data_IF_074653676263
#
_entry.id   IF_074653676263
#
_cell.length_a   1.000
_cell.length_b   1.000
_cell.length_c   1.000
_cell.angle_alpha   90.00
_cell.angle_beta   90.00
_cell.angle_gamma   90.00
#
_symmetry.space_group_name_H-M   'P 1'
#
loop_
_entity.id
_entity.type
_entity.pdbx_description
1 polymer ?
#
# COMPACT_ATOMS: atom_id res chain seq x y z
N UNK A 1 -30.89 21.02 21.58
CA UNK A 1 -29.94 22.26 22.29
C UNK A 1 -28.49 21.26 22.67
N UNK A 2 -27.37 21.15 22.07
CA UNK A 2 -26.90 21.99 20.81
C UNK A 2 -25.49 20.88 20.39
N UNK A 3 -25.10 21.42 18.89
CA UNK A 3 -24.54 21.06 17.93
C UNK A 3 -22.53 21.03 18.98
N UNK A 4 -21.85 20.16 18.83
CA UNK A 4 -20.55 20.43 17.56
C UNK A 4 -19.97 19.13 17.24
N UNK A 5 -20.31 19.49 15.88
CA UNK A 5 -18.96 18.42 14.73
C UNK A 5 -17.84 18.68 14.98
N UNK A 6 -16.51 17.41 14.84
CA UNK A 6 -15.16 17.59 14.53
C UNK A 6 -15.68 16.30 13.19
N UNK A 7 -15.71 17.21 12.42
CA UNK A 7 -15.23 16.27 10.66
C UNK A 7 -14.07 16.41 10.89
N UNK A 8 -13.30 15.20 11.05
CA UNK A 8 -12.05 14.88 10.32
C UNK A 8 -11.91 13.64 9.71
N UNK A 9 -12.01 13.95 7.97
CA UNK A 9 -11.69 13.37 7.10
C UNK A 9 -10.74 12.82 7.57
N UNK A 10 -10.57 11.46 7.88
CA UNK A 10 -9.69 10.47 8.11
C UNK A 10 -9.31 10.01 7.04
N UNK A 11 -7.85 10.66 6.28
CA UNK A 11 -7.45 10.32 5.37
C UNK A 11 -7.32 8.99 5.02
N UNK A 12 -7.91 8.32 4.40
CA UNK A 12 -8.09 6.13 4.71
C UNK A 12 -6.65 6.06 3.96
N UNK A 13 -5.70 6.07 4.95
CA UNK A 13 -4.48 5.60 4.72
C UNK A 13 -3.90 4.12 4.72
N UNK A 14 -3.80 3.49 3.46
CA UNK A 14 -3.99 1.57 2.72
C UNK A 14 -2.57 1.52 3.62
N UNK A 15 -2.50 0.86 4.81
CA UNK A 15 -1.40 0.78 5.17
C UNK A 15 -0.27 -0.94 5.44
N UNK A 16 0.17 -1.60 4.68
CA UNK A 16 0.58 -2.64 3.89
C UNK A 16 2.30 -2.99 5.22
N UNK A 17 1.97 -4.07 6.18
CA UNK A 17 3.09 -4.65 6.37
C UNK A 17 3.37 -6.11 5.46
N UNK A 18 5.26 -5.59 5.30
CA UNK A 18 5.68 -7.02 4.29
C UNK A 18 6.52 -7.68 5.47
N UNK A 19 6.21 -9.15 4.78
CA UNK A 19 6.61 -10.03 5.71
C UNK A 19 8.59 -10.22 4.66
N UNK A 20 8.83 -11.08 5.92
CA UNK A 20 10.52 -11.18 5.74
C UNK A 20 11.04 -11.67 4.17
N UNK A 21 9.85 -12.33 3.74
CA UNK A 21 10.36 -12.38 2.10
C UNK A 21 9.10 -11.67 1.68
N UNK A 22 9.79 -11.23 0.22
CA UNK A 22 8.63 -10.54 -0.69
C UNK A 22 8.98 -11.37 -1.72
N UNK A 23 8.36 -12.14 -2.44
CA UNK A 23 9.20 -13.33 -3.45
C UNK A 23 7.57 -13.33 -4.21
N UNK A 24 7.79 -14.03 -5.59
CA UNK A 24 6.58 -14.50 -6.04
C UNK A 24 5.20 -14.99 -5.61
N UNK A 25 5.94 -15.91 -4.48
CA UNK A 25 3.96 -16.21 -4.21
C UNK A 25 3.33 -14.73 -3.24
N UNK A 26 4.04 -13.90 -2.74
CA UNK A 26 3.40 -12.84 -2.34
C UNK A 26 2.72 -11.53 -3.30
N UNK A 27 4.12 -11.51 -4.58
CA UNK A 27 3.68 -10.53 -5.50
C UNK A 27 2.33 -10.01 -6.06
N UNK A 28 1.35 -11.11 -6.23
CA UNK A 28 -0.19 -11.26 -6.80
C UNK A 28 -0.85 -10.45 -5.77
N UNK A 29 -0.96 -10.77 -4.71
CA UNK A 29 -1.86 -10.16 -3.60
C UNK A 29 -1.15 -8.48 -3.44
N UNK A 30 -0.05 -8.79 -3.12
CA UNK A 30 0.92 -6.90 -3.43
C UNK A 30 0.23 -6.08 -3.92
N UNK A 31 0.18 -6.76 -5.38
CA UNK A 31 -0.11 -6.05 -6.54
C UNK A 31 -2.20 -5.99 -6.28
N UNK A 32 -2.78 -6.14 -5.89
CA UNK A 32 -4.27 -6.39 -5.68
C UNK A 32 -4.40 -5.33 -4.54
N UNK A 33 -3.47 -5.13 -3.51
CA UNK A 33 -3.81 -4.32 -2.58
C UNK A 33 -3.31 -2.70 -3.10
N UNK A 34 -2.18 -2.39 -3.74
CA UNK A 34 -1.69 -1.39 -4.57
C UNK A 34 -3.01 -0.84 -5.66
N UNK A 35 -3.83 -1.73 -6.53
CA UNK A 35 -4.59 -1.63 -7.65
C UNK A 35 -5.63 -0.80 -6.38
N UNK A 36 -6.16 -1.20 -5.53
CA UNK A 36 -7.00 -1.20 -4.64
C UNK A 36 -6.78 0.05 -4.18
N UNK A 37 -5.85 0.78 -3.93
CA UNK A 37 -5.06 2.13 -2.74
C UNK A 37 -4.98 2.83 -4.00
N UNK A 38 -4.47 2.30 -5.57
CA UNK A 38 -4.49 3.35 -6.49
C UNK A 38 -5.67 3.61 -7.27
N UNK A 39 -6.96 2.90 -6.92
CA UNK A 39 -8.19 3.07 -7.75
C UNK A 39 -9.04 3.96 -6.72
N UNK A 40 -9.16 4.27 -5.23
CA UNK A 40 -9.51 4.81 -4.11
C UNK A 40 -8.65 5.68 -4.10
N UNK A 41 -7.75 5.92 -4.60
CA UNK A 41 -6.69 7.40 -4.64
C UNK A 41 -6.43 7.54 -3.18
N UNK A 42 -5.61 6.19 -2.05
CA UNK A 42 -5.66 6.73 -0.99
C UNK A 42 -4.28 6.49 -1.28
N UNK A 43 -4.02 7.24 -0.25
CA UNK A 43 -2.20 7.32 0.20
C UNK A 43 -1.58 5.48 0.64
N UNK A 44 -0.54 4.97 0.53
CA UNK A 44 -0.02 3.71 0.64
C UNK A 44 1.19 3.76 1.47
N UNK A 45 1.01 3.59 2.96
CA UNK A 45 2.39 3.14 3.72
C UNK A 45 2.56 2.00 3.21
N UNK A 46 3.42 1.40 3.23
CA UNK A 46 4.65 0.23 2.92
C UNK A 46 5.49 -0.33 4.39
N UNK A 47 5.30 -0.90 5.25
CA UNK A 47 5.69 -1.34 6.35
C UNK A 47 7.18 -2.19 6.32
N UNK A 48 8.40 -2.23 5.65
CA UNK A 48 9.35 -2.79 5.14
C UNK A 48 10.51 -3.07 5.93
N UNK A 49 10.05 -3.10 7.77
CA UNK A 49 10.82 -3.09 8.69
C UNK A 49 11.32 -4.73 8.92
N UNK A 50 10.43 -5.71 8.62
CA UNK A 50 11.38 -6.91 8.58
C UNK A 50 11.45 -7.68 7.27
N UNK A 51 11.41 -6.95 6.10
CA UNK A 51 11.90 -7.16 5.09
C UNK A 51 13.62 -7.63 4.97
N UNK A 52 13.71 -8.89 4.32
CA UNK A 52 15.24 -9.15 4.82
C UNK A 52 15.27 -9.57 2.93
N UNK A 53 14.53 -9.83 2.03
CA UNK A 53 14.77 -10.67 0.58
C UNK A 53 13.20 -9.87 -0.07
N UNK A 54 13.72 -9.51 -1.11
CA UNK A 54 12.73 -8.89 -1.97
C UNK A 54 12.93 -9.53 -3.52
N UNK A 55 12.37 -10.16 -4.18
CA UNK A 55 12.47 -10.49 -5.56
C UNK A 55 12.09 -9.91 -6.70
N UNK A 56 12.80 -9.74 -7.82
CA UNK A 56 12.76 -8.60 -8.91
C UNK A 56 11.38 -8.72 -9.45
N UNK A 57 10.33 -9.83 -9.30
CA UNK A 57 9.02 -9.45 -9.87
C UNK A 57 8.12 -8.12 -8.36
N UNK A 58 8.47 -8.27 -7.54
CA UNK A 58 8.05 -7.62 -6.75
C UNK A 58 8.49 -5.95 -6.81
N UNK A 59 9.76 -5.66 -6.88
CA UNK A 59 10.44 -4.42 -7.29
C UNK A 59 9.84 -3.98 -8.57
N UNK A 60 9.67 -4.59 -9.22
CA UNK A 60 8.91 -4.66 -10.62
C UNK A 60 7.15 -3.83 -10.69
N UNK A 61 6.68 -4.80 -9.72
CA UNK A 61 4.94 -4.23 -9.34
C UNK A 61 5.61 -3.04 -8.23
N UNK A 62 5.82 -3.02 -7.66
CA UNK A 62 6.48 -1.33 -6.60
C UNK A 62 6.65 0.08 -7.77
N UNK A 63 7.79 -0.57 -8.71
CA UNK A 63 7.84 0.42 -9.63
C UNK A 63 6.97 1.21 -10.34
N UNK A 64 6.31 0.07 -11.21
CA UNK A 64 4.61 0.42 -11.58
C UNK A 64 3.69 0.98 -11.08
N UNK A 65 3.61 0.62 -9.59
CA UNK A 65 2.74 1.34 -9.12
C UNK A 65 3.07 2.52 -8.66
N UNK A 66 3.99 3.36 -8.39
CA UNK A 66 4.85 4.25 -8.02
C UNK A 66 4.68 5.32 -9.46
N UNK A 67 4.92 4.55 -10.60
CA UNK A 67 4.34 5.46 -11.74
C UNK A 67 3.33 6.07 -11.67
N UNK A 68 2.44 4.78 -11.69
CA UNK A 68 0.85 5.23 -12.13
C UNK A 68 0.21 5.74 -11.09
N UNK A 69 0.68 6.11 -10.04
CA UNK A 69 0.46 6.82 -8.47
C UNK A 69 0.94 8.45 -8.75
N UNK A 70 1.41 8.54 -9.63
CA UNK A 70 2.27 10.06 -9.95
C UNK A 70 1.50 10.72 -11.10
#
# INVERSE_FOLDING_TARGET
MSDKTSNSEAETVSHIVCDEMLDISVVGELRVHLLEALTAKHPVTLDGSDVERADTAVLQVLAAFFQDAR
#
